data_IF_454874256048
#
_entry.id   IF_454874256048
#
_cell.length_a   1.000
_cell.length_b   1.000
_cell.length_c   1.000
_cell.angle_alpha   90.00
_cell.angle_beta   90.00
_cell.angle_gamma   90.00
#
_symmetry.space_group_name_H-M   'P 1'
#
loop_
_entity.id
_entity.type
_entity.pdbx_description
1 polymer ?
#
# COMPACT_ATOMS: atom_id res chain seq x y z
N UNK A 1 18.90 12.32 -18.08
CA UNK A 1 18.48 11.05 -17.49
C UNK A 1 16.80 10.74 -17.51
N UNK A 2 16.72 10.03 -17.91
CA UNK A 2 15.22 9.66 -18.09
C UNK A 2 14.78 8.77 -17.08
N UNK A 3 14.40 8.96 -15.91
CA UNK A 3 14.59 8.03 -15.43
C UNK A 3 13.01 8.05 -14.73
N UNK A 4 12.63 6.52 -14.76
CA UNK A 4 10.98 5.95 -14.22
C UNK A 4 11.15 7.21 -12.59
N UNK A 5 9.70 7.28 -11.95
CA UNK A 5 10.16 8.06 -10.50
C UNK A 5 10.20 6.75 -9.83
N UNK A 6 11.37 6.67 -8.95
CA UNK A 6 11.96 5.88 -7.77
C UNK A 6 10.51 5.16 -7.09
N UNK A 7 10.39 3.98 -7.12
CA UNK A 7 9.22 3.71 -5.91
C UNK A 7 9.92 3.52 -4.92
N UNK A 8 9.24 3.59 -3.81
CA UNK A 8 9.96 3.70 -2.36
C UNK A 8 9.61 2.30 -2.18
N UNK A 9 10.50 1.39 -1.64
CA UNK A 9 11.05 -0.23 -1.41
C UNK A 9 10.15 -0.20 -0.28
N UNK A 10 9.74 0.74 0.36
CA UNK A 10 8.94 0.32 1.88
C UNK A 10 7.68 -0.12 0.95
N UNK A 11 6.71 0.43 0.73
CA UNK A 11 5.74 0.05 -0.08
C UNK A 11 5.71 -1.05 -1.07
N UNK A 12 6.93 -1.22 -2.04
CA UNK A 12 6.78 -1.78 -3.23
C UNK A 12 7.08 -3.45 -2.96
N UNK A 13 7.01 -4.08 -1.45
CA UNK A 13 7.18 -4.90 -1.19
C UNK A 13 5.65 -5.88 -0.82
N UNK A 14 5.75 -7.07 -1.09
CA UNK A 14 4.36 -7.78 -1.52
C UNK A 14 3.45 -7.51 -0.44
N UNK A 15 2.23 -7.65 -0.72
CA UNK A 15 1.48 -7.21 0.29
C UNK A 15 1.26 -5.95 1.02
N UNK A 16 2.54 -5.12 0.79
CA UNK A 16 1.99 -3.50 1.47
C UNK A 16 1.06 -2.50 1.05
N UNK A 17 0.82 -2.77 -0.61
CA UNK A 17 -0.08 -2.53 -1.51
C UNK A 17 -1.81 -2.46 -0.81
N UNK A 18 -1.77 -3.56 -0.81
CA UNK A 18 -2.87 -3.93 -0.19
C UNK A 18 -3.44 -3.63 1.36
N UNK A 19 -2.18 -3.68 1.94
CA UNK A 19 -1.99 -3.77 3.65
C UNK A 19 -2.03 -1.68 3.86
N UNK A 20 -1.57 -0.79 3.24
CA UNK A 20 -1.61 0.16 3.14
C UNK A 20 -3.46 0.75 2.71
N UNK A 21 -3.60 0.37 1.62
CA UNK A 21 -5.05 0.92 1.13
C UNK A 21 -6.21 0.31 1.77
N UNK A 22 -5.94 -0.96 2.84
CA UNK A 22 -6.86 -1.12 3.87
C UNK A 22 -7.04 -0.11 4.82
N UNK A 23 -5.42 0.58 5.28
CA UNK A 23 -5.19 1.19 6.37
C UNK A 23 -5.65 2.66 5.99
N UNK A 24 -5.45 3.18 4.44
CA UNK A 24 -5.87 4.53 4.37
C UNK A 24 -7.53 4.49 4.31
N UNK A 25 -8.24 3.70 4.01
CA UNK A 25 -10.05 3.21 3.44
C UNK A 25 -10.20 2.81 5.61
N UNK A 26 -9.59 2.80 6.63
CA UNK A 26 -10.09 2.86 7.57
C UNK A 26 -8.95 3.60 8.46
N UNK A 27 -8.97 5.64 8.53
CA UNK A 27 -8.54 6.02 9.39
C UNK A 27 -8.22 6.15 10.64
N UNK A 28 -9.59 5.93 11.47
CA UNK A 28 -9.43 5.68 12.68
C UNK A 28 -9.33 4.56 12.99
N UNK A 29 -8.76 3.54 12.55
CA UNK A 29 -7.68 2.26 12.64
C UNK A 29 -8.91 0.97 12.66
N UNK A 30 -8.05 -0.07 12.81
CA UNK A 30 -8.46 -1.24 12.07
C UNK A 30 -7.95 -2.21 13.03
N UNK A 31 -8.52 -3.33 13.52
CA UNK A 31 -8.25 -4.40 14.31
C UNK A 31 -6.98 -5.50 13.50
N UNK A 32 -6.18 -6.25 14.17
CA UNK A 32 -4.97 -6.40 13.51
C UNK A 32 -5.65 -7.77 13.19
N UNK A 33 -7.11 -8.45 13.83
CA UNK A 33 -7.57 -9.79 13.42
C UNK A 33 -8.31 -9.17 11.50
N UNK A 34 -8.53 -8.15 11.87
CA UNK A 34 -9.69 -7.85 10.39
C UNK A 34 -8.86 -7.45 9.68
N UNK A 35 -7.59 -6.76 9.84
CA UNK A 35 -6.24 -6.42 8.85
C UNK A 35 -6.28 -7.27 8.37
N UNK A 36 -5.73 -8.59 8.60
CA UNK A 36 -5.44 -10.04 8.68
C UNK A 36 -6.29 -10.71 7.58
N UNK A 37 -7.62 -10.75 7.87
CA UNK A 37 -8.70 -10.97 6.53
C UNK A 37 -8.63 -10.24 5.51
N UNK A 38 -8.46 -9.04 5.90
CA UNK A 38 -8.61 -8.11 4.29
C UNK A 38 -7.64 -8.38 3.53
N UNK A 39 -6.78 -8.85 3.98
CA UNK A 39 -5.51 -8.39 3.07
C UNK A 39 -5.01 -10.01 2.87
N UNK A 40 -5.76 -11.02 3.28
CA UNK A 40 -5.28 -12.39 3.23
C UNK A 40 -3.85 -12.79 3.81
N UNK A 41 -3.45 -12.19 4.55
CA UNK A 41 -2.03 -12.60 4.81
C UNK A 41 -2.22 -13.80 6.41
N UNK A 42 -0.99 -14.35 6.80
CA UNK A 42 -0.71 -15.12 7.58
C UNK A 42 -0.31 -14.08 8.86
N UNK A 43 -0.33 -14.47 10.05
CA UNK A 43 -0.32 -13.92 11.05
C UNK A 43 0.90 -13.53 11.19
N UNK A 44 2.10 -14.27 10.92
CA UNK A 44 3.55 -13.66 10.95
C UNK A 44 3.53 -13.16 10.13
N UNK A 45 3.36 -12.96 8.58
CA UNK A 45 3.82 -12.16 7.49
C UNK A 45 2.72 -10.93 8.15
N UNK A 46 1.66 -10.43 8.94
CA UNK A 46 1.37 -9.42 8.68
C UNK A 46 1.52 -8.39 9.97
N UNK A 47 2.34 -9.44 10.83
CA UNK A 47 2.88 -8.91 12.08
C UNK A 47 4.69 -8.17 11.24
N UNK A 48 5.40 -9.16 10.82
CA UNK A 48 6.48 -8.50 9.90
C UNK A 48 6.33 -7.19 9.78
N UNK A 49 5.23 -7.00 8.85
CA UNK A 49 5.15 -5.91 7.88
C UNK A 49 4.51 -4.92 8.92
N UNK A 50 4.13 -5.07 9.99
CA UNK A 50 3.37 -3.98 10.68
C UNK A 50 4.56 -3.72 11.40
N UNK A 51 5.37 -4.45 11.67
CA UNK A 51 6.71 -3.99 12.64
C UNK A 51 7.87 -2.99 11.68
N UNK A 52 7.87 -3.31 10.41
CA UNK A 52 8.31 -2.99 10.11
C UNK A 52 8.12 -1.54 9.96
N UNK A 53 7.18 -1.70 9.16
CA UNK A 53 6.40 -0.32 8.74
C UNK A 53 6.15 0.75 10.02
N UNK A 54 5.92 0.04 11.58
CA UNK A 54 6.03 1.13 12.64
C UNK A 54 7.60 1.96 12.85
N UNK A 55 8.55 0.86 12.50
CA UNK A 55 9.69 0.72 12.56
C UNK A 55 10.11 2.51 12.25
N UNK A 56 9.16 2.80 10.90
CA UNK A 56 9.27 4.18 10.31
C UNK A 56 8.38 4.98 10.57
N UNK A 57 7.71 4.49 10.92
CA UNK A 57 6.84 5.65 11.53
C UNK A 57 5.36 5.66 10.62
N UNK A 58 5.61 4.81 9.89
CA UNK A 58 4.62 4.81 8.85
C UNK A 58 2.75 3.88 9.43
N UNK A 59 2.87 3.21 10.54
CA UNK A 59 1.63 3.01 10.93
C UNK A 59 2.10 2.92 12.76
N UNK A 60 1.25 3.27 13.46
CA UNK A 60 0.70 3.00 14.99
C UNK A 60 -0.28 1.90 15.27
N UNK A 61 0.56 1.39 16.08
CA UNK A 61 -0.10 0.22 16.60
C UNK A 61 -0.13 0.83 18.20
N UNK A 62 -1.43 0.18 18.65
CA UNK A 62 -2.21 0.64 20.01
C UNK A 62 -2.97 -0.61 20.46
N UNK A 63 -3.22 -0.83 21.55
CA UNK A 63 -3.98 -1.72 22.66
C UNK A 63 -5.46 -1.05 22.62
N UNK A 64 -6.35 -1.21 22.40
CA UNK A 64 -7.66 -1.19 22.85
C UNK A 64 -8.11 -1.72 24.28
N UNK A 65 -8.25 -1.82 24.76
CA UNK A 65 -8.87 -2.54 26.19
C UNK A 65 -10.06 -1.89 26.79
N UNK A 66 -10.76 -2.63 27.42
CA UNK A 66 -12.11 -1.92 27.85
C UNK A 66 -12.86 -3.23 27.95
N UNK A 67 -14.47 -3.04 27.24
CA UNK A 67 -15.08 -4.30 27.44
C UNK A 67 -14.98 -5.19 26.72
N UNK A 68 -14.71 -6.62 26.83
CA UNK A 68 -14.33 -7.76 26.34
C UNK A 68 -12.83 -7.58 25.91
N UNK A 69 -12.13 -8.60 25.12
CA UNK A 69 -11.22 -8.73 25.17
C UNK A 69 -10.35 -7.79 24.15
N UNK A 70 -8.99 -7.52 24.57
CA UNK A 70 -7.78 -6.85 24.00
C UNK A 70 -7.59 -6.72 22.75
N UNK A 71 -7.75 -5.74 22.00
CA UNK A 71 -7.11 -5.92 20.48
C UNK A 71 -6.32 -4.72 20.53
N UNK A 72 -5.50 -5.71 19.39
CA UNK A 72 -4.60 -4.36 18.50
C UNK A 72 -5.25 -3.82 17.82
N UNK A 73 -5.14 -2.19 17.67
CA UNK A 73 -5.64 -1.79 16.42
C UNK A 73 -4.36 -0.74 15.74
N UNK A 74 -4.86 -0.71 14.47
CA UNK A 74 -3.46 -0.47 13.77
C UNK A 74 -4.52 0.40 12.88
N UNK A 75 -3.28 1.98 12.66
CA UNK A 75 -4.01 3.16 11.80
C UNK A 75 -2.23 3.55 10.87
N UNK A 76 -2.90 4.11 10.23
CA UNK A 76 -1.94 4.80 9.16
C UNK A 76 -1.44 5.91 9.77
N UNK A 77 -0.13 6.68 10.17
CA UNK A 77 0.00 7.75 10.70
C UNK A 77 -0.08 8.55 9.54
N UNK A 78 -0.06 10.09 9.97
CA UNK A 78 -0.20 10.99 8.63
C UNK A 78 0.90 11.30 7.88
N UNK A 79 1.75 10.98 8.60
CA UNK A 79 3.02 11.37 7.54
C UNK A 79 3.17 9.79 6.54
N UNK A 80 2.75 8.55 7.06
CA UNK A 80 2.40 7.49 6.34
C UNK A 80 1.68 7.67 5.26
N UNK A 81 0.43 8.50 5.67
CA UNK A 81 -0.63 8.54 4.83
C UNK A 81 0.14 9.42 3.27
N UNK A 82 0.97 10.03 3.49
CA UNK A 82 1.35 11.35 2.54
C UNK A 82 2.23 10.50 1.40
N UNK A 83 3.15 9.68 2.85
CA UNK A 83 4.46 8.90 1.64
C UNK A 83 3.55 7.51 0.69
N UNK A 84 2.45 7.32 1.22
CA UNK A 84 1.85 6.01 0.73
C UNK A 84 1.49 6.61 -0.77
N UNK A 85 0.89 8.18 -0.72
CA UNK A 85 -0.22 8.59 -1.38
C UNK A 85 0.78 8.90 -2.40
N UNK A 86 1.88 9.52 -2.25
CA UNK A 86 3.47 9.73 -3.37
C UNK A 86 3.85 8.16 -3.67
N UNK A 87 3.60 7.14 -3.46
CA UNK A 87 3.77 6.12 -4.06
C UNK A 87 3.21 5.85 -4.68
N UNK A 88 1.56 5.70 -4.65
CA UNK A 88 0.93 5.91 -5.22
C UNK A 88 0.81 6.43 -6.67
N UNK A 89 1.44 8.06 -6.93
CA UNK A 89 1.05 8.82 -7.69
C UNK A 89 2.54 8.06 -8.66
N UNK A 90 3.47 7.72 -8.21
CA UNK A 90 4.66 7.53 -8.74
C UNK A 90 4.33 6.01 -9.27
N UNK A 91 3.12 5.63 -9.08
CA UNK A 91 3.04 3.79 -9.70
C UNK A 91 1.86 4.64 -10.94
N UNK A 92 1.28 5.36 -10.64
CA UNK A 92 0.09 5.67 -11.14
C UNK A 92 0.90 6.21 -12.76
N UNK A 93 2.11 7.15 -12.85
CA UNK A 93 2.62 7.50 -13.48
C UNK A 93 3.31 5.93 -14.55
N UNK A 94 3.99 5.63 -13.92
CA UNK A 94 4.59 3.87 -14.47
C UNK A 94 3.58 3.36 -15.34
N UNK A 95 2.09 3.34 -14.67
CA UNK A 95 1.21 2.89 -15.11
C UNK A 95 0.95 3.26 -16.43
N UNK A 96 0.20 4.73 -16.56
CA UNK A 96 0.36 5.28 -17.80
C UNK A 96 1.41 5.29 -18.56
N UNK A 97 2.75 5.14 -18.30
CA UNK A 97 3.62 5.11 -19.27
C UNK A 97 3.40 3.58 -19.97
N UNK A 98 2.88 2.57 -19.60
CA UNK A 98 2.99 0.89 -19.84
C UNK A 98 1.95 0.78 -20.81
N UNK A 99 0.32 1.49 -20.34
CA UNK A 99 -0.39 1.49 -21.16
C UNK A 99 -0.41 2.55 -22.47
N UNK A 100 0.52 3.48 -22.35
CA UNK A 100 0.63 4.34 -23.41
C UNK A 100 1.20 3.31 -24.57
N UNK A 101 1.94 2.89 -23.82
CA UNK A 101 3.05 2.31 -25.13
C UNK A 101 2.85 0.75 -25.15
N UNK A 102 1.95 0.26 -24.71
CA UNK A 102 1.16 -1.29 -25.29
C UNK A 102 -0.28 -1.17 -25.68
N UNK A 103 -0.68 0.45 -25.76
CA UNK A 103 -1.85 0.43 -26.86
C UNK A 103 -1.50 0.13 -27.89
N UNK A 104 -2.42 -0.41 -29.09
CA UNK A 104 -2.41 -0.74 -30.11
C UNK A 104 -2.58 0.79 -30.98
N UNK A 105 -2.27 1.37 -31.69
CA UNK A 105 -2.04 2.70 -32.18
C UNK A 105 -1.99 3.91 -31.76
N UNK A 106 -1.82 3.91 -30.80
CA UNK A 106 -0.83 4.50 -29.88
C UNK A 106 0.69 5.36 -30.71
N UNK A 107 1.57 4.40 -30.85
CA UNK A 107 2.49 5.33 -32.16
C UNK A 107 1.87 4.75 -33.28
N UNK A 108 1.12 4.79 -33.79
CA UNK A 108 0.84 4.27 -34.99
C UNK A 108 0.62 3.03 -35.47
N UNK A 109 0.74 2.74 -35.39
CA UNK A 109 0.84 1.93 -35.76
C UNK A 109 0.78 1.02 -35.43
N UNK A 110 0.07 0.93 -35.26
CA UNK A 110 0.43 0.17 -35.16
C UNK A 110 -0.44 -0.94 -34.99
N UNK A 111 -0.31 -0.65 -36.03
CA UNK A 111 -1.36 -1.06 -35.86
C UNK A 111 -2.22 -1.99 -35.90
N UNK A 112 -1.55 -1.57 -36.53
CA UNK A 112 -2.39 -2.10 -36.42
C UNK A 112 -2.97 -2.65 -36.33
N UNK A 113 -3.01 -2.48 -36.54
CA UNK A 113 -4.09 -3.57 -36.37
C UNK A 113 -4.59 -4.33 -37.04
N UNK A 114 -4.33 -4.31 -36.84
CA UNK A 114 -4.52 -4.59 -36.67
C UNK A 114 -4.78 -5.10 -36.80
#
# INVERSE_FOLDING_TARGET
MNRVPALDRVFHERGRLALCTTLIANPDGISFTALQEACSLTHGNLNRHLHALAEINIVDMRRKTGAGRPQTIISITPQGRDQFLEYIDALETIVRKVQSAAEPGASSNRLATT
#
